data_IF_705952550443
#
_entry.id   IF_705952550443
#
_cell.length_a   1.000
_cell.length_b   1.000
_cell.length_c   1.000
_cell.angle_alpha   90.00
_cell.angle_beta   90.00
_cell.angle_gamma   90.00
#
_symmetry.space_group_name_H-M   'P 1'
#
loop_
_entity.id
_entity.type
_entity.pdbx_description
1 polymer ?
#
# COMPACT_ATOMS: atom_id res chain seq x y z
N UNK A 1 -2.70 -56.26 -16.10
CA UNK A 1 -1.53 -55.13 -16.25
C UNK A 1 -2.39 -54.19 -16.43
N UNK A 2 -3.50 -54.00 -17.48
CA UNK A 2 -3.55 -52.43 -17.68
C UNK A 2 -4.19 -51.75 -16.61
N UNK A 3 -4.96 -52.37 -16.18
CA UNK A 3 -5.90 -52.08 -14.70
C UNK A 3 -4.63 -51.44 -13.37
N UNK A 4 -3.80 -52.07 -13.21
CA UNK A 4 -2.69 -51.59 -12.66
C UNK A 4 -2.14 -50.01 -12.93
N UNK A 5 -1.45 -50.47 -13.93
CA UNK A 5 -0.98 -49.07 -15.27
C UNK A 5 -1.90 -47.86 -14.37
N UNK A 6 -3.65 -48.16 -15.10
CA UNK A 6 -3.92 -47.21 -14.92
C UNK A 6 -4.58 -46.64 -12.99
N UNK A 7 -4.20 -47.65 -12.17
CA UNK A 7 -4.43 -47.23 -11.03
C UNK A 7 -3.30 -46.28 -10.68
N UNK A 8 -2.40 -46.46 -11.09
CA UNK A 8 -0.77 -46.31 -11.10
C UNK A 8 -0.68 -44.77 -11.18
N UNK A 9 -1.06 -44.51 -12.59
CA UNK A 9 -1.52 -43.25 -12.99
C UNK A 9 -2.29 -42.44 -12.65
N UNK A 10 -3.53 -42.77 -12.17
CA UNK A 10 -4.59 -41.45 -11.57
C UNK A 10 -3.77 -41.66 -9.60
N UNK A 11 -3.45 -42.13 -8.83
CA UNK A 11 -2.64 -41.95 -7.72
C UNK A 11 -1.36 -41.05 -7.86
N UNK A 12 -0.57 -40.70 -9.08
CA UNK A 12 0.73 -40.26 -9.52
C UNK A 12 -0.27 -38.62 -9.43
N UNK A 13 -1.02 -38.92 -10.18
CA UNK A 13 -2.12 -37.49 -10.99
C UNK A 13 -2.62 -36.56 -9.69
N UNK A 14 -3.26 -37.48 -8.42
CA UNK A 14 -3.70 -37.28 -6.86
C UNK A 14 -2.60 -36.65 -6.05
N UNK A 15 -1.53 -37.54 -6.05
CA UNK A 15 -0.29 -36.82 -5.63
C UNK A 15 0.23 -35.94 -5.62
N UNK A 16 0.29 -35.33 -7.22
CA UNK A 16 0.58 -34.06 -7.79
C UNK A 16 -0.21 -32.78 -7.64
N UNK A 17 -1.32 -32.88 -7.30
CA UNK A 17 -2.71 -31.98 -7.01
C UNK A 17 -2.05 -30.84 -6.51
N UNK A 18 -1.32 -31.26 -5.59
CA UNK A 18 -1.62 -30.65 -3.64
C UNK A 18 -0.19 -29.45 -4.29
N UNK A 19 0.43 -29.42 -4.93
CA UNK A 19 1.99 -28.83 -4.58
C UNK A 19 1.57 -27.47 -5.47
N UNK A 20 0.64 -26.90 -6.20
CA UNK A 20 0.13 -25.52 -6.58
C UNK A 20 -0.70 -24.83 -5.36
N UNK A 21 -1.57 -25.69 -5.03
CA UNK A 21 -3.26 -25.13 -4.36
C UNK A 21 -2.92 -24.91 -3.32
N UNK A 22 -1.90 -25.67 -2.26
CA UNK A 22 -1.76 -25.09 -0.84
C UNK A 22 -1.13 -23.69 -0.57
N UNK A 23 -2.31 -22.86 -0.74
CA UNK A 23 -2.28 -21.44 -0.05
C UNK A 23 -3.02 -21.56 1.56
N UNK A 24 -1.78 -22.10 2.11
CA UNK A 24 -2.15 -22.35 3.19
C UNK A 24 -3.07 -22.06 4.12
N UNK A 25 -4.06 -22.09 4.85
CA UNK A 25 -5.22 -21.12 5.44
C UNK A 25 -4.35 -21.25 6.92
N UNK A 26 -4.37 -20.07 7.17
CA UNK A 26 -3.95 -19.27 8.74
C UNK A 26 -2.83 -19.34 8.71
N UNK A 27 -1.75 -18.96 7.67
CA UNK A 27 -0.39 -18.13 7.87
C UNK A 27 -0.62 -16.36 7.43
N UNK A 28 -0.17 -15.95 9.18
CA UNK A 28 -0.22 -14.42 9.39
C UNK A 28 0.71 -14.34 7.98
N UNK A 29 0.28 -13.34 7.40
CA UNK A 29 1.03 -12.19 6.35
C UNK A 29 1.02 -10.65 7.19
N UNK A 30 2.47 -9.98 7.60
CA UNK A 30 2.76 -8.92 7.99
C UNK A 30 2.16 -8.30 6.78
N UNK A 31 2.18 -6.83 6.95
CA UNK A 31 1.62 -5.87 6.31
C UNK A 31 3.15 -4.84 5.74
N UNK A 32 2.98 -4.91 4.37
CA UNK A 32 4.04 -4.23 4.11
C UNK A 32 4.13 -2.73 3.50
N UNK A 33 4.19 -1.52 4.21
CA UNK A 33 4.54 -0.31 3.70
C UNK A 33 6.19 -0.37 3.08
N UNK A 34 5.92 1.00 1.93
CA UNK A 34 7.01 1.05 0.98
C UNK A 34 6.75 2.25 0.62
N UNK A 35 8.12 3.03 0.66
CA UNK A 35 7.83 4.73 0.31
C UNK A 35 7.15 5.76 1.31
N UNK A 36 6.44 6.86 0.59
CA UNK A 36 6.69 7.71 1.62
C UNK A 36 4.44 8.09 1.45
N UNK A 37 4.42 8.18 2.59
CA UNK A 37 2.93 7.99 3.12
C UNK A 37 2.55 9.49 2.49
N UNK A 38 2.17 9.96 1.86
CA UNK A 38 1.29 11.52 2.04
C UNK A 38 0.17 11.75 1.99
N UNK A 39 -0.43 12.41 3.16
CA UNK A 39 -1.96 12.63 2.77
C UNK A 39 -2.54 13.63 2.04
N UNK A 40 -3.89 14.22 2.40
CA UNK A 40 -4.25 15.16 1.79
C UNK A 40 -3.99 16.74 2.68
N UNK A 41 -4.04 16.75 3.73
CA UNK A 41 -3.23 17.68 5.08
C UNK A 41 -2.20 18.31 4.68
N UNK A 42 -0.88 16.99 4.45
CA UNK A 42 0.52 17.44 3.91
C UNK A 42 0.39 18.08 2.84
N UNK A 43 -0.43 17.76 1.83
CA UNK A 43 -0.42 18.42 0.61
C UNK A 43 -1.22 19.86 0.70
N UNK A 44 -2.20 19.90 1.67
CA UNK A 44 -3.03 21.66 1.65
C UNK A 44 -2.12 22.39 2.30
N UNK A 45 -0.48 22.43 2.96
CA UNK A 45 -0.17 22.74 3.67
C UNK A 45 1.07 23.47 2.31
N UNK A 46 1.32 22.61 1.35
CA UNK A 46 2.07 23.33 0.12
C UNK A 46 1.61 24.73 0.01
N UNK A 47 2.45 25.83 -0.41
CA UNK A 47 2.29 26.88 -0.95
C UNK A 47 3.51 26.95 -2.16
N UNK A 48 2.75 27.41 -3.05
CA UNK A 48 3.58 28.25 -4.29
C UNK A 48 4.63 29.33 -3.93
N UNK A 49 5.84 28.97 -4.10
CA UNK A 49 7.02 29.44 -3.66
C UNK A 49 7.93 28.79 -2.35
N UNK A 50 7.46 28.07 -2.07
CA UNK A 50 7.95 27.29 -0.94
C UNK A 50 9.23 26.95 -1.50
N UNK A 51 10.73 26.58 -0.70
CA UNK A 51 11.74 26.10 -1.30
C UNK A 51 11.99 24.64 -0.96
N UNK A 52 12.94 23.87 -1.93
CA UNK A 52 13.02 22.57 -1.70
C UNK A 52 13.06 21.81 -0.09
N UNK A 53 14.01 22.78 0.65
CA UNK A 53 13.86 22.44 2.26
C UNK A 53 12.74 22.08 2.71
N UNK A 54 12.09 23.39 2.50
CA UNK A 54 10.26 23.52 3.36
C UNK A 54 9.03 22.50 2.51
N UNK A 55 9.32 22.19 1.54
CA UNK A 55 8.50 21.25 1.28
C UNK A 55 9.28 19.76 1.79
N UNK A 56 9.85 19.64 1.85
CA UNK A 56 10.76 18.34 2.42
C UNK A 56 10.12 18.34 4.06
N UNK A 57 10.26 19.43 4.27
CA UNK A 57 10.08 19.72 6.18
C UNK A 57 8.81 19.34 6.03
N UNK A 58 7.50 19.78 5.29
CA UNK A 58 5.91 18.86 5.20
C UNK A 58 6.16 17.81 4.69
N UNK A 59 6.39 17.45 3.68
CA UNK A 59 6.30 15.85 2.93
C UNK A 59 7.10 14.74 3.40
N UNK A 60 8.53 15.25 4.17
CA UNK A 60 9.27 14.49 4.25
C UNK A 60 10.13 14.33 3.40
N UNK A 61 11.69 14.06 3.21
CA UNK A 61 12.28 13.55 1.91
C UNK A 61 11.81 12.50 1.38
N UNK A 62 12.04 12.89 -0.05
CA UNK A 62 11.45 11.73 -0.91
C UNK A 62 12.22 10.36 -1.12
N UNK A 63 11.69 9.46 -0.89
CA UNK A 63 12.52 7.94 -1.02
C UNK A 63 13.25 8.04 -2.20
N UNK A 64 13.16 8.46 -3.56
CA UNK A 64 13.94 8.71 -4.72
C UNK A 64 13.49 9.65 -5.35
N UNK A 65 14.93 10.23 -5.74
CA UNK A 65 15.30 11.47 -6.51
C UNK A 65 15.96 11.06 -7.92
N UNK A 66 15.30 10.85 -8.80
CA UNK A 66 16.04 11.26 -10.00
C UNK A 66 16.75 12.43 -10.75
N UNK A 67 18.26 11.62 -10.85
CA UNK A 67 19.02 12.37 -11.16
C UNK A 67 18.88 13.58 -12.23
N UNK A 68 18.13 12.75 -13.76
CA UNK A 68 17.80 13.56 -14.21
C UNK A 68 17.21 14.62 -14.61
N UNK A 69 16.18 14.68 -13.41
CA UNK A 69 15.00 15.47 -13.38
C UNK A 69 14.94 15.81 -12.11
N UNK A 70 16.20 16.87 -11.83
CA UNK A 70 15.90 17.40 -10.54
C UNK A 70 14.67 18.42 -10.09
N UNK A 71 13.94 19.41 -10.75
CA UNK A 71 13.01 19.75 -10.40
C UNK A 71 11.70 18.93 -10.52
N UNK A 72 11.72 17.89 -10.74
CA UNK A 72 10.65 16.95 -9.84
C UNK A 72 11.16 15.58 -9.24
N UNK A 73 9.96 16.18 -7.90
CA UNK A 73 10.78 14.87 -7.04
C UNK A 73 9.32 14.19 -6.80
N UNK A 74 9.48 12.22 -6.87
CA UNK A 74 8.84 12.34 -6.60
C UNK A 74 8.40 11.07 -5.37
N UNK A 75 7.34 11.31 -4.74
CA UNK A 75 6.96 10.12 -3.74
C UNK A 75 6.03 8.92 -3.79
N UNK A 76 6.59 7.78 -4.27
CA UNK A 76 5.76 6.63 -4.50
C UNK A 76 5.26 6.24 -3.25
N UNK A 77 4.16 5.23 -3.14
CA UNK A 77 3.77 4.78 -1.97
C UNK A 77 3.37 3.37 -2.48
N UNK A 78 3.73 2.56 -1.83
CA UNK A 78 2.54 1.56 -1.77
C UNK A 78 2.68 0.58 -0.38
N UNK A 79 1.78 -0.06 -0.34
CA UNK A 79 0.66 -0.94 0.90
C UNK A 79 0.73 -2.19 0.48
N UNK A 80 0.83 -3.15 0.73
CA UNK A 80 0.33 -4.31 0.58
C UNK A 80 0.00 -5.33 2.05
N UNK A 81 -1.22 -4.99 2.17
CA UNK A 81 -1.04 -5.67 3.58
C UNK A 81 -1.48 -7.21 3.60
N UNK A 82 -1.77 -7.58 4.31
CA UNK A 82 -1.72 -9.45 5.20
C UNK A 82 -2.80 -9.40 4.66
N UNK A 83 -3.95 -8.79 5.03
CA UNK A 83 -5.66 -8.83 4.40
C UNK A 83 -6.01 -7.88 3.91
N UNK A 84 -6.75 -7.71 2.63
CA UNK A 84 -7.03 -6.68 2.10
C UNK A 84 -6.60 -6.32 1.14
N UNK A 85 -6.79 -5.16 0.39
CA UNK A 85 -6.19 -4.39 -1.00
C UNK A 85 -5.04 -3.91 -0.96
N UNK A 86 -4.30 -4.12 -2.00
CA UNK A 86 -2.75 -3.37 -2.53
C UNK A 86 -3.44 -1.78 -2.72
N UNK A 87 -2.80 -1.46 -2.15
CA UNK A 87 -2.95 0.00 -2.82
C UNK A 87 -1.55 0.87 -2.83
N UNK A 88 -1.52 1.83 -3.61
CA UNK A 88 -0.31 2.56 -4.31
C UNK A 88 -1.18 3.31 -4.80
N UNK A 89 0.32 4.94 -4.09
CA UNK A 89 -0.27 6.28 -4.67
C UNK A 89 1.35 6.70 -5.18
N UNK A 90 1.69 7.48 -5.95
CA UNK A 90 2.23 8.58 -6.39
C UNK A 90 2.15 10.15 -6.75
N UNK A 91 2.86 10.62 -5.52
CA UNK A 91 2.77 12.21 -5.90
C UNK A 91 4.02 12.65 -6.36
N UNK A 92 3.53 13.46 -7.23
CA UNK A 92 4.94 13.98 -7.95
C UNK A 92 4.71 15.58 -8.01
N UNK A 93 5.88 16.10 -7.51
CA UNK A 93 6.50 18.00 -6.72
C UNK A 93 6.69 18.44 -7.76
N UNK A 94 6.40 19.47 -8.25
CA UNK A 94 7.50 20.49 -9.61
C UNK A 94 7.85 21.34 -8.82
N UNK A 95 9.01 21.44 -9.43
CA UNK A 95 9.85 22.59 -8.96
C UNK A 95 9.83 23.70 -10.02
N UNK A 96 9.81 25.05 -10.03
CA UNK A 96 10.19 25.80 -10.96
C UNK A 96 10.89 26.69 -10.71
N UNK A 97 12.14 27.56 -11.09
CA UNK A 97 13.21 28.29 -10.38
C UNK A 97 13.56 28.19 -9.11
N UNK A 98 13.88 26.89 -8.64
CA UNK A 98 13.93 26.34 -7.30
C UNK A 98 13.36 26.77 -6.19
N UNK A 99 12.10 26.74 -6.62
CA UNK A 99 10.87 27.34 -5.49
C UNK A 99 9.24 26.08 -6.10
N UNK A 100 8.36 25.42 -5.19
CA UNK A 100 7.15 24.80 -5.56
C UNK A 100 6.35 25.25 -6.37
N UNK A 101 6.47 24.72 -7.09
CA UNK A 101 4.89 25.12 -8.39
C UNK A 101 3.62 24.48 -8.23
N UNK A 102 3.74 23.19 -8.53
CA UNK A 102 2.59 21.90 -8.18
C UNK A 102 2.86 21.35 -7.83
N UNK A 103 2.12 19.90 -7.33
CA UNK A 103 1.59 18.43 -7.29
C UNK A 103 0.69 17.96 -8.03
N UNK A 104 0.83 16.68 -8.85
CA UNK A 104 0.02 15.70 -9.59
C UNK A 104 0.01 14.53 -8.88
N UNK A 105 -1.32 13.73 -8.93
CA UNK A 105 -1.30 12.58 -8.33
C UNK A 105 -2.33 12.50 -7.21
N UNK A 106 -2.69 11.71 -7.05
CA UNK A 106 -4.06 11.17 -6.27
C UNK A 106 -3.79 11.23 -4.50
N UNK A 107 -4.31 11.46 -3.72
CA UNK A 107 -4.52 10.79 -2.52
C UNK A 107 -4.91 9.30 -1.76
N UNK A 108 -4.71 8.42 -1.47
CA UNK A 108 -5.10 6.99 -1.21
C UNK A 108 -6.33 7.29 -0.22
N UNK A 109 -7.68 7.85 -0.82
CA UNK A 109 -9.06 7.63 -0.26
C UNK A 109 -9.15 6.29 1.00
N UNK A 110 -9.51 6.84 1.56
CA UNK A 110 -10.29 5.69 3.14
C UNK A 110 -8.74 4.48 2.72
N UNK A 111 -7.86 5.09 3.03
CA UNK A 111 -6.23 4.02 3.65
C UNK A 111 -6.82 2.90 4.14
N UNK A 112 -7.94 3.32 5.60
CA UNK A 112 -8.35 2.06 6.30
C UNK A 112 -9.08 1.52 5.85
N UNK A 113 -9.94 1.65 5.64
CA UNK A 113 -10.96 0.80 4.88
C UNK A 113 -10.56 -0.71 3.73
N UNK A 114 -9.39 0.18 2.89
CA UNK A 114 -8.86 -0.48 1.60
C UNK A 114 -8.12 -1.70 2.31
N UNK A 115 -7.33 -1.36 3.51
CA UNK A 115 -6.29 -2.09 3.84
C UNK A 115 -6.18 -2.88 4.85
N UNK A 116 -7.27 -2.73 5.63
CA UNK A 116 -7.72 -3.46 7.12
C UNK A 116 -8.87 -4.84 6.27
N UNK A 117 -8.34 -6.10 7.10
CA UNK A 117 -8.96 -7.09 6.53
C UNK A 117 -10.73 -6.64 7.39
N UNK A 118 -11.69 -7.58 6.43
CA UNK A 118 -13.04 -7.70 6.98
C UNK A 118 -13.44 -7.66 8.92
N UNK A 119 -12.58 -8.52 9.07
CA UNK A 119 -12.26 -8.79 10.70
C UNK A 119 -11.92 -7.68 11.52
N UNK A 120 -10.98 -6.91 11.35
CA UNK A 120 -10.16 -6.11 11.78
C UNK A 120 -11.00 -4.51 11.88
N UNK A 121 -12.12 -4.49 11.16
CA UNK A 121 -13.12 -3.40 10.78
C UNK A 121 -14.01 -3.79 11.66
N UNK A 122 -14.48 -4.82 11.90
CA UNK A 122 -15.23 -5.22 12.90
C UNK A 122 -15.29 -4.93 14.27
N UNK A 123 -13.83 -5.31 14.82
CA UNK A 123 -13.41 -5.15 16.12
C UNK A 123 -13.01 -3.75 16.06
N UNK A 124 -12.99 -2.76 15.56
CA UNK A 124 -12.68 -1.58 15.73
C UNK A 124 -14.54 -0.45 15.45
N UNK A 125 -14.79 -1.06 14.80
CA UNK A 125 -16.22 -0.50 14.73
C UNK A 125 -16.81 -0.70 16.27
N UNK A 126 -16.88 -2.10 17.00
CA UNK A 126 -16.95 -2.45 17.70
C UNK A 126 -16.16 -1.52 19.09
N UNK A 127 -14.75 -1.37 18.96
CA UNK A 127 -14.17 -0.37 19.53
C UNK A 127 -14.79 1.03 19.71
N UNK A 128 -14.96 1.98 18.59
CA UNK A 128 -15.28 2.78 18.60
C UNK A 128 -16.93 3.17 19.25
N UNK A 129 -17.87 2.27 19.08
CA UNK A 129 -18.69 2.31 20.08
C UNK A 129 -18.89 2.35 21.28
N UNK A 130 -18.29 1.27 22.15
CA UNK A 130 -17.69 1.25 23.36
C UNK A 130 -16.99 2.65 24.08
N UNK A 131 -16.92 3.17 22.83
CA UNK A 131 -16.06 4.50 23.36
C UNK A 131 -17.16 5.84 23.12
N UNK A 132 -18.32 5.87 22.34
CA UNK A 132 -19.17 6.60 22.24
C UNK A 132 -20.25 6.55 23.51
N UNK A 133 -20.30 4.63 23.90
CA UNK A 133 -21.21 4.49 24.85
C UNK A 133 -20.09 5.05 26.46
N UNK A 134 -19.49 5.24 26.83
CA UNK A 134 -18.24 5.85 27.90
C UNK A 134 -18.17 7.11 28.08
N UNK A 135 -18.70 8.06 27.05
CA UNK A 135 -18.90 9.49 27.35
C UNK A 135 -20.00 10.10 27.41
#
# INVERSE_FOLDING_TARGET
MPRILVSLTLISLLATAGCSSLRFPGVYRIDIPQGNFVTEDMLSELQPGMSPEQVRYVLGAPTLVDPFTPDLWLYPMTYRPGKGENVSQTISVHFENGAYSRYEGEVIDDFKAKTSGRNDLELQRKAADRKDDAE
#
